data_IF_019016805860
#
_entry.id   IF_019016805860
#
_cell.length_a   1.000
_cell.length_b   1.000
_cell.length_c   1.000
_cell.angle_alpha   90.00
_cell.angle_beta   90.00
_cell.angle_gamma   90.00
#
_symmetry.space_group_name_H-M   'P 1'
#
loop_
_entity.id
_entity.type
_entity.pdbx_description
1 polymer ?
#
# COMPACT_ATOMS: atom_id res chain seq x y z
N UNK A 1 -25.51 22.94 -4.06
CA UNK A 1 -24.70 22.45 -3.56
C UNK A 1 -24.26 21.21 -3.98
N UNK A 2 -23.24 20.49 -4.86
CA UNK A 2 -22.45 19.59 -5.19
C UNK A 2 -21.72 19.22 -4.04
N UNK A 3 -21.94 18.57 -3.30
CA UNK A 3 -21.28 17.17 -2.30
C UNK A 3 -20.86 16.43 -2.81
N UNK A 4 -19.51 16.42 -3.52
CA UNK A 4 -18.63 15.50 -3.59
C UNK A 4 -19.28 13.94 -4.04
N UNK A 5 -19.29 13.02 -4.94
CA UNK A 5 -19.86 11.93 -4.84
C UNK A 5 -19.30 10.84 -4.39
N UNK A 6 -19.13 10.68 -3.37
CA UNK A 6 -17.99 9.49 -2.66
C UNK A 6 -18.64 8.71 -3.47
N UNK A 7 -17.56 7.85 -4.05
CA UNK A 7 -17.67 6.84 -5.27
C UNK A 7 -17.22 5.47 -4.94
N UNK A 8 -17.70 4.15 -4.82
CA UNK A 8 -16.99 3.00 -3.86
C UNK A 8 -16.00 2.76 -5.39
N UNK A 9 -16.23 3.19 -6.65
CA UNK A 9 -15.07 2.38 -7.42
C UNK A 9 -13.95 3.23 -7.44
N UNK A 10 -13.75 4.58 -7.03
CA UNK A 10 -13.05 5.31 -6.44
C UNK A 10 -12.40 4.76 -4.97
N UNK A 11 -13.17 4.13 -4.22
CA UNK A 11 -11.87 3.50 -2.99
C UNK A 11 -11.80 2.08 -3.74
N UNK A 12 -12.40 1.17 -4.34
CA UNK A 12 -11.26 0.22 -4.77
C UNK A 12 -10.19 -0.22 -5.57
N UNK A 13 -10.52 1.14 -6.82
CA UNK A 13 -9.31 1.49 -7.30
C UNK A 13 -7.55 2.35 -6.35
N UNK A 14 -8.25 2.45 -5.49
CA UNK A 14 -7.54 2.95 -4.18
C UNK A 14 -6.46 1.57 -3.16
N UNK A 15 -7.64 0.98 -2.81
CA UNK A 15 -7.40 -0.40 -2.61
C UNK A 15 -6.38 -0.98 -3.14
N UNK A 16 -6.72 -1.02 -4.55
CA UNK A 16 -5.50 -1.94 -5.52
C UNK A 16 -4.65 -0.78 -5.76
N UNK A 17 -4.43 0.19 -5.73
CA UNK A 17 -3.14 0.73 -5.72
C UNK A 17 -2.26 0.80 -4.58
N UNK A 18 -3.18 0.48 -3.38
CA UNK A 18 -2.24 0.02 -1.71
C UNK A 18 -1.71 -1.85 -2.03
N UNK A 19 -2.67 -2.20 -2.28
CA UNK A 19 -1.76 -4.06 -2.92
C UNK A 19 -0.79 -3.85 -3.43
N UNK A 20 -0.84 -3.32 -4.80
CA UNK A 20 0.47 -2.88 -5.47
C UNK A 20 1.51 -2.67 -5.04
N UNK A 21 1.54 -1.64 -4.23
CA UNK A 21 2.50 -0.78 -3.37
C UNK A 21 2.83 -1.84 -1.82
N UNK A 22 2.27 -2.89 -2.16
CA UNK A 22 2.50 -3.43 -0.34
C UNK A 22 2.05 -2.72 0.66
N UNK A 23 1.09 -1.99 1.08
CA UNK A 23 0.53 -0.69 1.83
C UNK A 23 -0.57 -1.63 2.48
N UNK A 24 -0.47 -3.13 3.43
CA UNK A 24 -1.35 -3.24 4.01
C UNK A 24 -1.89 -2.75 5.41
N UNK A 25 -1.05 -1.96 5.67
CA UNK A 25 -1.49 -1.38 6.51
C UNK A 25 -2.96 -0.28 5.67
N UNK A 26 -2.55 0.61 4.77
CA UNK A 26 -3.66 1.31 4.21
C UNK A 26 -4.74 0.54 3.79
N UNK A 27 -4.03 -0.79 3.45
CA UNK A 27 -5.59 -1.65 3.00
C UNK A 27 -6.36 -2.36 4.20
N UNK A 28 -5.77 -2.30 5.54
CA UNK A 28 -6.30 -2.46 6.44
C UNK A 28 -7.37 -1.49 6.86
N UNK A 29 -7.67 -0.37 6.93
CA UNK A 29 -7.90 0.82 7.34
C UNK A 29 -9.49 0.86 5.94
N UNK A 30 -8.95 0.53 4.72
CA UNK A 30 -9.80 0.74 3.59
C UNK A 30 -10.95 -0.43 3.61
N UNK A 31 -10.05 -1.77 3.98
CA UNK A 31 -11.02 -2.92 4.84
C UNK A 31 -12.30 -2.00 5.56
N UNK A 32 -11.66 -2.24 6.62
CA UNK A 32 -12.29 -1.72 7.83
C UNK A 32 -13.57 -0.34 7.72
N UNK A 33 -13.19 0.82 7.06
CA UNK A 33 -14.21 1.75 6.58
C UNK A 33 -15.15 1.41 5.72
N UNK A 34 -14.74 0.54 4.68
CA UNK A 34 -15.78 0.61 3.64
C UNK A 34 -16.31 -0.99 3.06
N UNK A 35 -15.65 -2.36 3.48
CA UNK A 35 -16.10 -3.62 3.24
C UNK A 35 -17.82 -3.43 3.54
N UNK A 36 -18.04 -3.45 4.17
CA UNK A 36 -19.66 -3.22 5.12
C UNK A 36 -20.50 -2.26 3.85
N UNK A 37 -20.01 -1.45 3.17
CA UNK A 37 -21.03 -0.30 2.15
C UNK A 37 -20.32 -1.24 0.72
N UNK A 38 -19.30 -1.41 0.62
CA UNK A 38 -19.51 -2.24 -0.99
C UNK A 38 -19.88 -3.22 -1.04
N UNK A 39 -20.49 -4.39 -0.01
CA UNK A 39 -21.18 -5.53 0.32
C UNK A 39 -22.43 -5.33 0.03
N UNK A 40 -22.64 -4.24 0.59
CA UNK A 40 -24.65 -3.83 0.83
C UNK A 40 -24.70 -3.27 -0.04
N UNK A 41 -24.20 -2.00 -0.47
CA UNK A 41 -24.52 -0.46 -1.35
C UNK A 41 -24.18 -0.92 -3.12
N UNK A 42 -22.83 -1.76 -3.35
CA UNK A 42 -22.12 -1.86 -4.25
C UNK A 42 -23.07 -2.66 -5.55
N UNK A 43 -22.62 -2.50 -6.77
CA UNK A 43 -23.55 -2.99 -7.77
C UNK A 43 -22.35 -4.55 -7.98
N UNK A 44 -22.95 -5.42 -8.72
CA UNK A 44 -22.52 -7.06 -8.64
C UNK A 44 -21.11 -7.01 -9.24
N UNK A 45 -21.01 -5.83 -9.97
CA UNK A 45 -19.15 -6.25 -10.61
C UNK A 45 -18.16 -5.75 -9.49
N UNK A 46 -18.54 -4.68 -8.77
CA UNK A 46 -17.77 -4.04 -7.64
C UNK A 46 -17.76 -5.00 -6.76
N UNK A 47 -18.71 -5.58 -6.20
CA UNK A 47 -18.73 -6.78 -5.16
C UNK A 47 -17.68 -7.71 -5.35
N UNK A 48 -17.76 -8.13 -6.79
CA UNK A 48 -17.09 -9.60 -7.48
C UNK A 48 -15.29 -8.84 -7.90
N UNK A 49 -15.36 -7.84 -7.60
CA UNK A 49 -13.71 -7.44 -7.94
C UNK A 49 -13.61 -6.83 -6.60
N UNK A 50 -13.97 -6.54 -5.28
CA UNK A 50 -13.53 -6.84 -3.81
C UNK A 50 -13.55 -7.69 -3.22
N UNK A 51 -13.98 -8.63 -3.73
CA UNK A 51 -14.04 -10.10 -3.17
C UNK A 51 -12.45 -10.53 -3.50
N UNK A 52 -12.51 -10.33 -5.18
CA UNK A 52 -11.19 -11.05 -5.83
C UNK A 52 -9.97 -10.36 -5.45
N UNK A 53 -10.09 -8.72 -5.10
CA UNK A 53 -9.06 -8.50 -4.08
C UNK A 53 -8.73 -8.56 -2.87
N UNK A 54 -9.89 -8.62 -2.10
CA UNK A 54 -9.75 -9.73 -0.71
C UNK A 54 -9.09 -11.20 -0.49
N UNK A 55 -9.57 -12.11 -1.32
CA UNK A 55 -8.81 -13.09 -1.48
C UNK A 55 -7.43 -13.20 -2.00
N UNK A 56 -6.72 -12.10 -2.92
CA UNK A 56 -5.41 -11.97 -3.22
C UNK A 56 -4.34 -11.60 -2.17
N UNK A 57 -4.74 -10.49 -1.40
CA UNK A 57 -4.34 -9.97 -0.20
C UNK A 57 -4.18 -10.79 0.80
N UNK A 58 -4.87 -12.18 0.83
CA UNK A 58 -5.20 -12.58 2.61
C UNK A 58 -3.62 -13.62 2.73
N UNK A 59 -3.02 -13.68 1.71
CA UNK A 59 -1.80 -14.61 1.71
C UNK A 59 -1.02 -13.06 2.36
N UNK A 60 -1.32 -12.19 1.70
CA UNK A 60 -0.12 -10.93 2.23
C UNK A 60 -0.17 -10.25 3.79
N UNK A 61 -1.79 -10.64 4.33
CA UNK A 61 -2.00 -9.91 5.32
C UNK A 61 -1.24 -11.27 6.44
N UNK A 62 -1.77 -12.48 6.21
CA UNK A 62 -0.91 -13.23 6.84
C UNK A 62 0.85 -13.62 6.72
N UNK A 63 1.41 -13.08 5.67
CA UNK A 63 2.60 -12.78 5.86
C UNK A 63 2.89 -11.56 6.56
N UNK A 64 2.52 -10.58 6.29
CA UNK A 64 2.63 -9.17 7.20
C UNK A 64 2.16 -9.86 8.31
N UNK A 65 1.06 -9.92 9.29
CA UNK A 65 0.94 -10.77 10.25
C UNK A 65 1.81 -11.61 11.18
N UNK A 66 2.91 -12.24 9.94
CA UNK A 66 3.55 -13.27 10.96
C UNK A 66 5.16 -12.80 10.54
N UNK A 67 5.16 -11.79 9.91
CA UNK A 67 6.72 -11.61 9.50
C UNK A 67 6.73 -9.91 9.76
N UNK A 68 5.76 -9.21 9.09
CA UNK A 68 5.25 -8.07 9.51
C UNK A 68 5.09 -7.17 10.44
N UNK A 69 5.92 -5.95 10.75
CA UNK A 69 5.38 -5.09 11.45
C UNK A 69 5.56 -3.88 11.12
N UNK A 70 4.47 -4.04 10.16
CA UNK A 70 3.64 -3.01 9.31
C UNK A 70 4.00 -1.66 9.01
N UNK A 71 5.36 -2.00 8.43
CA UNK A 71 5.88 -0.49 7.89
C UNK A 71 6.72 -0.87 6.84
N UNK A 72 6.19 0.06 5.90
CA UNK A 72 6.97 0.60 4.58
C UNK A 72 8.40 1.19 4.46
N UNK A 73 8.80 1.54 5.92
CA UNK A 73 9.96 2.28 5.85
C UNK A 73 11.33 1.27 7.07
N UNK A 74 11.42 0.57 7.48
CA UNK A 74 12.32 -0.23 8.04
C UNK A 74 13.45 -0.41 7.24
N UNK A 75 14.75 0.15 8.09
CA UNK A 75 16.07 0.15 7.49
C UNK A 75 16.47 -1.54 7.28
N UNK A 76 15.90 -2.18 8.28
CA UNK A 76 16.91 -3.56 8.44
C UNK A 76 15.83 -4.92 7.71
N UNK A 77 14.64 -4.32 7.09
CA UNK A 77 13.90 -5.17 6.11
C UNK A 77 15.06 -6.20 5.17
N UNK A 78 14.99 -7.27 4.81
CA UNK A 78 16.14 -7.99 3.95
C UNK A 78 15.59 -7.24 2.75
N UNK A 79 14.53 -6.71 1.96
CA UNK A 79 14.32 -5.72 0.69
C UNK A 79 15.24 -4.63 0.68
N UNK A 80 15.21 -4.12 1.99
CA UNK A 80 15.33 -2.53 2.61
C UNK A 80 17.13 -3.09 2.33
N UNK A 81 17.50 -3.88 2.94
CA UNK A 81 18.97 -4.23 3.15
C UNK A 81 19.31 -4.69 1.55
N UNK A 82 18.77 -5.46 0.77
CA UNK A 82 19.18 -6.00 -0.41
C UNK A 82 19.23 -4.26 -1.69
N UNK A 83 18.38 -3.76 -1.55
CA UNK A 83 17.90 -2.41 -1.61
C UNK A 83 18.89 -1.43 -1.54
N UNK A 84 18.90 -1.20 -0.14
CA UNK A 84 20.59 -0.43 -0.03
C UNK A 84 21.58 -1.46 -0.52
N UNK A 85 22.33 -2.05 -0.57
CA UNK A 85 23.08 -2.72 -1.27
C UNK A 85 23.10 -2.44 -2.87
N UNK A 86 22.02 -2.85 -3.67
CA UNK A 86 22.09 -2.08 -5.04
C UNK A 86 22.07 -0.86 -5.31
N UNK A 87 21.12 0.16 -4.43
CA UNK A 87 21.83 1.87 -4.83
C UNK A 87 22.38 2.60 -4.04
N UNK A 88 23.28 1.63 -3.33
CA UNK A 88 24.99 2.06 -2.42
C UNK A 88 25.48 3.15 -3.57
N UNK A 89 25.36 2.95 -4.88
CA UNK A 89 25.97 4.10 -5.55
C UNK A 89 25.92 5.34 -5.41
N UNK A 90 24.42 5.39 -5.75
CA UNK A 90 23.67 6.34 -6.32
C UNK A 90 22.72 7.26 -4.69
N UNK A 91 22.68 6.50 -3.83
CA UNK A 91 22.52 7.04 -2.65
C UNK A 91 23.79 7.18 -1.69
N UNK A 92 25.15 7.06 -2.24
CA UNK A 92 26.71 7.77 -1.64
C UNK A 92 26.71 9.00 -2.63
N UNK A 93 26.13 9.06 -3.74
CA UNK A 93 26.48 10.18 -4.65
C UNK A 93 25.31 11.32 -4.22
N UNK A 94 24.73 10.73 -4.10
CA UNK A 94 23.30 12.08 -3.78
C UNK A 94 23.79 12.40 -2.34
N UNK A 95 24.03 11.61 -0.98
CA UNK A 95 24.72 11.85 -0.09
C UNK A 95 25.60 12.93 0.19
N UNK A 96 26.82 12.44 -1.25
CA UNK A 96 27.76 13.34 -1.16
C UNK A 96 27.59 14.83 -1.90
N UNK A 97 26.20 15.14 -2.66
CA UNK A 97 25.99 16.06 -3.29
C UNK A 97 25.11 17.29 -2.18
N UNK A 98 24.62 16.66 -1.63
CA UNK A 98 24.10 16.97 -0.01
C UNK A 98 24.64 17.62 0.65
N UNK A 99 26.58 17.15 0.71
CA UNK A 99 27.49 17.22 1.81
C UNK A 99 28.16 18.88 1.48
N UNK A 100 27.91 18.91 0.16
CA UNK A 100 28.73 20.40 -0.37
C UNK A 100 28.24 21.51 0.33
N UNK A 101 29.13 22.29 1.27
CA UNK A 101 28.55 23.33 1.46
C UNK A 101 27.97 24.47 0.27
N UNK A 102 27.14 24.76 0.51
CA UNK A 102 26.96 25.83 -0.64
C UNK A 102 28.35 26.76 -1.19
N UNK A 103 29.22 27.04 -1.41
CA UNK A 103 30.20 28.36 -2.22
C UNK A 103 29.65 29.65 -2.21
#
# INVERSE_FOLDING_TARGET
MNEGTFSLDFVLDSMRADEERGAYPQLAVHIELYEKLILEEGNDELKAAYLALKARIAAGFEYERKHGKWSLLKSDHPLTLKLRQVNSREYLRYQAALRRPAE
#
